data_IF_729783435709
#
_entry.id   IF_729783435709
#
_cell.length_a   1.000
_cell.length_b   1.000
_cell.length_c   1.000
_cell.angle_alpha   90.00
_cell.angle_beta   90.00
_cell.angle_gamma   90.00
#
_symmetry.space_group_name_H-M   'P 1'
#
loop_
_entity.id
_entity.type
_entity.pdbx_description
1 polymer ?
#
# COMPACT_ATOMS: atom_id res chain seq x y z
N UNK A 1 -16.83 11.74 19.54
CA UNK A 1 -15.55 11.29 19.50
C UNK A 1 -15.38 11.59 18.20
N UNK A 2 -13.86 12.40 18.25
CA UNK A 2 -13.19 13.76 16.67
C UNK A 2 -13.46 12.55 15.48
N UNK A 3 -14.04 12.85 14.06
CA UNK A 3 -13.71 12.31 13.06
C UNK A 3 -12.36 12.20 12.86
N UNK A 4 -11.69 10.60 12.73
CA UNK A 4 -10.30 10.32 12.80
C UNK A 4 -10.07 10.69 10.83
N UNK A 5 -8.69 10.62 10.48
CA UNK A 5 -8.19 10.46 9.03
C UNK A 5 -7.61 9.04 8.84
N UNK A 6 -8.03 8.35 8.15
CA UNK A 6 -7.52 6.71 7.90
C UNK A 6 -7.15 6.52 6.45
N UNK A 7 -5.91 6.33 6.63
CA UNK A 7 -5.24 6.00 5.38
C UNK A 7 -5.08 4.28 5.28
N UNK A 8 -5.08 3.38 4.23
CA UNK A 8 -4.83 2.16 4.19
C UNK A 8 -4.86 1.99 2.55
N UNK A 9 -3.96 0.40 2.51
CA UNK A 9 -3.80 0.44 0.56
C UNK A 9 -4.02 -1.00 0.29
N UNK A 10 -4.10 -1.58 -0.78
CA UNK A 10 -4.33 -2.59 -1.31
C UNK A 10 -3.10 -2.84 -2.18
N UNK A 11 -2.50 -4.00 -2.14
CA UNK A 11 -1.06 -4.06 -3.46
C UNK A 11 -2.23 -4.85 -4.56
N UNK A 12 -1.92 -4.00 -6.18
CA UNK A 12 -2.54 -5.08 -6.84
C UNK A 12 -1.75 -6.45 -7.77
N UNK A 13 -1.58 -7.33 -6.97
CA UNK A 13 -0.60 -8.42 -7.07
C UNK A 13 -1.46 -9.68 -7.62
N UNK A 14 -2.71 -9.28 -7.98
CA UNK A 14 -3.66 -10.46 -8.94
C UNK A 14 -4.68 -10.84 -8.38
N UNK A 15 -5.52 -11.85 -8.49
CA UNK A 15 -6.52 -12.18 -7.91
C UNK A 15 -7.18 -12.40 -6.02
N UNK A 16 -7.76 -11.14 -6.11
CA UNK A 16 -8.14 -10.66 -4.67
C UNK A 16 -9.20 -12.12 -3.81
N UNK A 17 -8.65 -12.72 -2.95
CA UNK A 17 -9.39 -14.17 -2.59
C UNK A 17 -9.94 -13.26 -1.18
N UNK A 18 -10.46 -14.13 -1.02
CA UNK A 18 -11.46 -14.55 0.59
C UNK A 18 -10.84 -13.34 1.89
N UNK A 19 -9.18 -13.96 1.85
CA UNK A 19 -8.13 -13.49 2.84
C UNK A 19 -8.17 -11.38 3.04
N UNK A 20 -7.68 -11.44 1.41
CA UNK A 20 -7.93 -9.95 1.63
C UNK A 20 -9.39 -9.08 1.77
N UNK A 21 -10.36 -9.59 1.28
CA UNK A 21 -11.53 -9.41 1.99
C UNK A 21 -11.74 -9.22 3.02
N UNK A 22 -11.64 -10.29 3.86
CA UNK A 22 -11.47 -10.17 5.61
C UNK A 22 -10.50 -9.30 6.23
N UNK A 23 -9.55 -9.53 5.93
CA UNK A 23 -8.54 -9.19 6.45
C UNK A 23 -8.05 -7.25 6.41
N UNK A 24 -8.37 -7.03 5.05
CA UNK A 24 -8.93 -5.66 4.69
C UNK A 24 -9.79 -4.63 4.37
N UNK A 25 -10.62 -5.15 3.21
CA UNK A 25 -11.75 -4.15 2.49
C UNK A 25 -12.78 -4.38 3.42
N UNK A 26 -13.11 -5.36 4.13
CA UNK A 26 -14.64 -5.21 4.95
C UNK A 26 -13.74 -4.24 6.51
N UNK A 27 -12.35 -4.30 6.78
CA UNK A 27 -12.18 -3.15 7.64
C UNK A 27 -12.43 -1.98 7.10
N UNK A 28 -12.07 -1.11 6.21
CA UNK A 28 -11.77 -0.30 4.98
C UNK A 28 -13.65 0.38 5.01
N UNK A 29 -14.67 -0.66 4.58
CA UNK A 29 -16.51 -0.52 4.75
C UNK A 29 -16.76 -0.15 5.88
N UNK A 30 -16.51 -0.98 6.89
CA UNK A 30 -16.93 -0.94 8.53
C UNK A 30 -16.05 0.34 8.82
N UNK A 31 -14.74 1.09 8.88
CA UNK A 31 -14.35 2.18 9.12
C UNK A 31 -14.58 3.31 8.42
N UNK A 32 -15.39 3.29 7.10
CA UNK A 32 -15.96 4.46 6.21
C UNK A 32 -16.94 4.97 7.19
N UNK A 33 -17.90 3.41 7.48
CA UNK A 33 -19.30 3.67 8.13
C UNK A 33 -19.42 4.13 9.41
N UNK A 34 -18.14 4.33 9.99
CA UNK A 34 -17.89 5.03 11.29
C UNK A 34 -17.72 6.62 11.13
N UNK A 35 -18.19 6.97 10.35
CA UNK A 35 -17.84 8.70 9.83
C UNK A 35 -16.57 9.37 9.78
N UNK A 36 -15.49 8.21 9.52
CA UNK A 36 -14.08 8.33 9.79
C UNK A 36 -13.84 9.43 8.50
N UNK A 37 -12.75 10.22 7.81
CA UNK A 37 -11.86 10.50 6.71
C UNK A 37 -11.29 9.49 6.54
N UNK A 38 -11.78 8.31 4.94
CA UNK A 38 -11.27 7.77 4.70
C UNK A 38 -10.41 8.01 3.14
N UNK A 39 -9.22 7.55 3.35
CA UNK A 39 -8.49 7.46 2.08
C UNK A 39 -7.73 6.10 1.68
N UNK A 40 -8.13 5.22 1.09
CA UNK A 40 -8.23 3.78 0.11
C UNK A 40 -7.42 4.34 -1.08
N UNK A 41 -6.04 3.74 -1.33
CA UNK A 41 -4.93 3.49 -2.09
C UNK A 41 -4.57 1.90 -2.46
N UNK A 42 -4.54 1.74 -3.98
CA UNK A 42 -4.01 0.92 -4.26
C UNK A 42 -2.60 1.01 -5.02
N UNK A 43 -1.95 0.56 -4.41
CA UNK A 43 -0.20 0.67 -3.86
C UNK A 43 0.51 -0.18 -5.04
N UNK A 44 0.63 0.75 -6.09
CA UNK A 44 0.96 -0.18 -7.59
C UNK A 44 2.27 0.51 -7.44
N UNK A 45 2.94 1.06 -6.98
CA UNK A 45 4.37 1.48 -6.83
C UNK A 45 4.90 0.34 -5.58
N UNK A 46 4.30 -0.63 -5.03
CA UNK A 46 4.53 -1.26 -4.23
C UNK A 46 4.87 -2.83 -4.98
N UNK A 47 3.76 -2.79 -5.58
CA UNK A 47 3.77 -4.08 -6.63
C UNK A 47 5.28 -3.80 -7.45
N UNK A 48 5.66 -2.94 -8.37
CA UNK A 48 7.05 -3.24 -8.89
C UNK A 48 8.12 -3.29 -8.25
N UNK A 49 7.72 -3.49 -7.10
CA UNK A 49 8.92 -3.93 -6.11
C UNK A 49 9.49 -5.04 -6.52
N UNK A 50 8.78 -6.15 -7.24
CA UNK A 50 8.76 -7.29 -7.61
C UNK A 50 8.37 -7.13 -8.81
N UNK A 51 9.46 -7.80 -9.88
CA UNK A 51 8.92 -7.96 -11.38
C UNK A 51 7.42 -8.20 -11.59
N UNK A 52 7.17 -7.45 -12.68
CA UNK A 52 5.58 -7.21 -13.09
C UNK A 52 5.39 -7.53 -14.15
N UNK A 53 4.74 -7.86 -14.72
CA UNK A 53 3.80 -7.48 -16.53
C UNK A 53 3.18 -6.23 -16.19
N UNK A 54 3.84 -4.94 -17.54
CA UNK A 54 3.10 -4.34 -17.52
C UNK A 54 1.73 -4.24 -17.55
N UNK A 55 1.34 -4.73 -18.34
CA UNK A 55 -0.33 -5.19 -18.62
C UNK A 55 -1.29 -5.67 -17.85
N UNK A 56 -0.19 -6.35 -16.93
CA UNK A 56 -1.31 -7.51 -15.82
C UNK A 56 -1.42 -6.66 -15.19
N UNK A 57 -0.22 -5.81 -14.20
CA UNK A 57 -0.32 -4.45 -13.20
C UNK A 57 -1.46 -3.63 -13.45
N UNK A 58 -1.35 -3.01 -15.06
CA UNK A 58 -2.53 -1.88 -15.16
C UNK A 58 -3.80 -2.72 -14.75
N UNK A 59 -4.37 -4.24 -15.29
CA UNK A 59 -5.49 -5.04 -14.92
C UNK A 59 -5.93 -4.63 -13.79
N UNK A 60 -5.08 -5.56 -13.00
CA UNK A 60 -4.83 -5.87 -11.58
C UNK A 60 -5.17 -4.69 -10.88
N UNK A 61 -4.66 -3.25 -11.45
CA UNK A 61 -4.94 -2.17 -10.45
C UNK A 61 -6.33 -1.74 -10.76
N UNK A 62 -6.76 -1.81 -11.72
CA UNK A 62 -8.43 -1.91 -12.28
C UNK A 62 -9.33 -2.68 -11.39
N UNK A 63 -9.35 -3.98 -11.35
CA UNK A 63 -9.72 -4.94 -10.66
C UNK A 63 -10.00 -4.71 -9.04
N UNK A 64 -8.72 -4.24 -8.92
CA UNK A 64 -8.80 -4.06 -7.32
C UNK A 64 -9.33 -2.87 -6.96
N UNK A 65 -9.41 -1.75 -7.67
CA UNK A 65 -10.05 -0.52 -7.75
C UNK A 65 -12.07 -1.12 -7.53
N UNK A 66 -11.98 -1.37 -8.19
CA UNK A 66 -13.40 -2.56 -9.01
C UNK A 66 -14.02 -3.11 -7.73
N UNK A 67 -12.98 -3.99 -6.94
CA UNK A 67 -13.72 -4.45 -5.55
C UNK A 67 -13.74 -3.79 -4.83
N UNK A 68 -13.18 -2.56 -4.34
CA UNK A 68 -13.15 -1.82 -3.11
C UNK A 68 -14.57 -1.76 -3.48
N UNK A 69 -14.98 -1.25 -4.63
CA UNK A 69 -16.42 -0.30 -4.97
C UNK A 69 -17.60 -1.22 -5.04
N UNK A 70 -17.53 -2.71 -5.50
CA UNK A 70 -18.00 -4.16 -5.36
C UNK A 70 -18.36 -4.32 -4.06
N UNK A 71 -17.29 -3.79 -3.31
CA UNK A 71 -17.61 -4.59 -1.92
C UNK A 71 -18.00 -3.54 -0.94
N UNK A 72 -18.39 -2.63 -1.12
CA UNK A 72 -19.20 -1.57 -0.72
C UNK A 72 -18.47 -0.05 -0.17
N UNK A 73 -16.81 -0.11 -0.59
CA UNK A 73 -16.41 1.32 -0.70
C UNK A 73 -17.05 2.59 -1.45
N UNK A 74 -17.68 3.15 -0.42
CA UNK A 74 -18.33 4.87 -1.52
C UNK A 74 -17.52 5.83 -1.78
N UNK A 75 -17.04 5.76 -2.95
CA UNK A 75 -16.48 7.32 -3.53
C UNK A 75 -16.86 8.36 -3.37
N UNK A 76 -18.33 8.34 -2.77
CA UNK A 76 -18.57 9.97 -2.02
C UNK A 76 -18.46 9.79 -0.49
N UNK A 77 -17.86 9.24 0.10
CA UNK A 77 -17.54 9.40 1.40
C UNK A 77 -15.89 9.12 1.44
N UNK A 78 -15.29 8.57 0.54
CA UNK A 78 -14.32 7.69 1.02
C UNK A 78 -13.11 8.16 -0.24
N UNK A 79 -12.00 8.61 -0.41
CA UNK A 79 -11.49 9.10 -1.31
C UNK A 79 -10.21 8.18 -2.29
N UNK A 80 -10.39 7.27 -3.23
CA UNK A 80 -9.76 5.77 -3.92
C UNK A 80 -8.92 6.56 -4.96
N UNK A 81 -7.60 5.85 -4.92
CA UNK A 81 -6.87 6.71 -5.58
C UNK A 81 -5.54 5.92 -5.55
N UNK A 82 -5.33 5.45 -7.03
CA UNK A 82 -4.00 5.16 -7.09
C UNK A 82 -2.63 5.82 -6.83
N UNK A 83 -1.69 4.67 -6.33
CA UNK A 83 -0.49 5.61 -5.66
C UNK A 83 0.51 6.04 -6.77
N UNK A 84 0.78 6.03 -8.16
CA UNK A 84 1.46 5.97 -8.86
C UNK A 84 0.91 7.26 -9.59
N UNK A 85 -0.46 7.68 -9.64
CA UNK A 85 -0.82 8.98 -9.95
C UNK A 85 -0.93 10.37 -9.19
N UNK A 86 -0.32 9.82 -7.73
CA UNK A 86 0.46 11.19 -7.11
C UNK A 86 1.91 11.06 -6.83
N UNK A 87 2.61 12.00 -7.62
CA UNK A 87 3.91 12.39 -7.77
C UNK A 87 4.64 12.29 -6.45
N UNK A 88 4.35 12.84 -5.60
CA UNK A 88 4.96 13.34 -4.14
C UNK A 88 4.91 11.77 -3.06
N UNK A 89 4.60 10.89 -3.71
CA UNK A 89 4.54 9.64 -2.95
C UNK A 89 6.15 8.97 -3.46
N UNK A 90 6.60 8.97 -4.66
CA UNK A 90 7.71 8.74 -5.11
C UNK A 90 8.84 9.96 -4.47
N UNK A 91 8.58 11.26 -4.69
CA UNK A 91 9.75 12.30 -4.15
C UNK A 91 10.08 12.22 -2.53
N UNK A 92 8.90 11.79 -2.25
CA UNK A 92 8.99 12.06 -0.68
C UNK A 92 9.91 10.56 -0.42
N UNK A 93 9.42 9.69 -1.22
CA UNK A 93 10.31 8.23 -0.74
C UNK A 93 11.74 8.63 -1.27
N UNK A 94 12.46 9.06 -2.05
CA UNK A 94 14.08 9.92 -2.21
C UNK A 94 14.40 10.48 -1.53
N UNK A 95 13.55 11.30 -1.36
CA UNK A 95 13.94 12.22 0.60
C UNK A 95 14.31 11.46 1.10
N UNK A 96 13.94 10.81 2.14
CA UNK A 96 14.02 9.36 3.03
C UNK A 96 14.96 8.94 2.72
N UNK A 97 15.00 8.45 1.64
CA UNK A 97 15.80 7.58 1.25
C UNK A 97 17.06 7.95 1.27
N UNK A 98 17.48 9.61 1.33
CA UNK A 98 18.59 10.37 1.43
C UNK A 98 19.31 10.85 3.12
N UNK A 99 18.14 10.45 3.87
CA UNK A 99 18.47 10.29 5.24
C UNK A 99 18.76 9.23 6.18
N UNK A 100 17.70 8.21 5.09
CA UNK A 100 17.35 6.43 6.23
C UNK A 100 18.88 6.04 6.28
N UNK A 101 18.99 5.17 7.22
CA UNK A 101 20.30 4.36 7.59
C UNK A 101 20.33 3.09 7.00
N UNK A 102 21.04 2.72 6.09
CA UNK A 102 21.55 1.28 5.48
C UNK A 102 21.23 0.35 7.23
N UNK A 103 21.77 0.70 8.39
CA UNK A 103 21.48 -0.24 9.16
C UNK A 103 20.29 -0.33 10.03
N UNK A 104 19.35 0.41 9.47
CA UNK A 104 17.82 0.42 9.78
C UNK A 104 17.19 -0.44 8.89
N UNK A 105 17.57 -0.19 7.64
CA UNK A 105 16.97 -1.19 6.53
C UNK A 105 17.18 -2.11 6.54
N UNK A 106 18.29 -3.02 6.97
CA UNK A 106 19.05 -4.26 7.36
C UNK A 106 18.17 -4.93 8.45
N UNK A 107 17.22 -3.86 9.56
CA UNK A 107 16.56 -4.80 10.49
C UNK A 107 15.26 -5.22 9.94
N UNK A 108 14.68 -4.23 8.71
CA UNK A 108 13.17 -4.05 8.48
C UNK A 108 13.15 -5.67 7.64
N UNK A 109 11.94 -6.55 8.56
CA UNK A 109 11.12 -7.56 8.10
C UNK A 109 10.99 -7.89 7.26
N UNK A 110 9.98 -6.74 6.66
CA UNK A 110 9.57 -6.80 5.03
C UNK A 110 10.19 -7.22 4.05
N UNK A 111 11.59 -6.76 4.38
CA UNK A 111 12.94 -6.68 3.23
C UNK A 111 12.89 -8.47 3.49
N UNK A 112 13.13 -8.69 4.51
CA UNK A 112 13.74 -9.88 4.60
C UNK A 112 12.67 -11.15 4.62
N UNK A 113 11.33 -10.61 4.59
CA UNK A 113 10.43 -11.94 4.10
C UNK A 113 9.94 -11.87 2.60
N UNK A 114 10.46 -11.01 2.10
CA UNK A 114 10.33 -10.47 0.44
C UNK A 114 11.25 -10.87 -0.24
N UNK A 115 12.31 -11.04 0.14
CA UNK A 115 13.69 -11.03 -0.62
C UNK A 115 13.75 -12.81 -0.57
N UNK A 116 12.87 -13.40 0.20
CA UNK A 116 13.79 -14.89 0.33
C UNK A 116 14.96 -15.29 0.63
N UNK A 117 15.12 -16.42 0.04
CA UNK A 117 16.70 -16.84 0.34
C UNK A 117 17.63 -16.34 -1.08
N UNK A 118 17.14 -15.77 -1.70
CA UNK A 118 17.87 -15.28 -2.61
C UNK A 118 18.02 -13.55 -2.09
N UNK A 119 18.71 -13.02 -1.59
CA UNK A 119 18.57 -11.59 -1.16
C UNK A 119 19.31 -10.52 -2.31
N UNK A 120 20.53 -11.68 -2.75
CA UNK A 120 21.15 -11.13 -4.32
C UNK A 120 20.51 -10.29 -5.21
N UNK A 121 18.94 -11.36 -5.71
CA UNK A 121 18.16 -10.98 -6.70
C UNK A 121 17.21 -9.75 -6.12
N UNK A 122 16.81 -9.51 -5.10
CA UNK A 122 16.14 -9.05 -4.25
C UNK A 122 16.13 -7.28 -5.21
N UNK A 123 15.58 -6.21 -5.67
CA UNK A 123 15.46 -4.96 -6.48
C UNK A 123 15.54 -3.89 -5.25
N UNK A 124 16.49 -3.02 -5.50
CA UNK A 124 16.55 -2.07 -4.30
C UNK A 124 15.60 -1.72 -4.06
N UNK A 125 13.93 -1.45 -4.97
CA UNK A 125 13.11 -0.25 -4.49
C UNK A 125 12.65 -1.87 -3.63
N UNK A 126 12.63 -3.12 -3.57
CA UNK A 126 11.99 -3.87 -2.62
C UNK A 126 12.52 -3.45 -1.21
N UNK A 127 13.67 -3.12 -0.99
CA UNK A 127 14.79 -2.54 0.37
C UNK A 127 14.46 -1.29 0.18
N UNK A 128 14.21 -0.05 0.10
CA UNK A 128 13.97 1.47 0.00
C UNK A 128 12.22 1.47 -0.03
N UNK A 129 11.66 0.56 -0.65
CA UNK A 129 9.79 1.22 -0.48
C UNK A 129 9.21 1.14 1.43
N UNK A 130 9.68 0.38 2.02
CA UNK A 130 9.32 0.64 3.46
C UNK A 130 9.60 1.28 4.12
N UNK A 131 10.38 2.67 3.52
CA UNK A 131 11.22 3.70 4.10
C UNK A 131 9.67 4.53 4.05
N UNK A 132 9.49 4.95 2.80
CA UNK A 132 8.41 5.95 3.30
C UNK A 132 6.55 5.63 3.67
N UNK A 133 6.42 4.37 3.44
CA UNK A 133 5.39 4.16 4.74
C UNK A 133 5.53 3.94 6.20
N UNK A 134 6.96 3.75 6.62
CA UNK A 134 6.95 3.63 8.34
C UNK A 134 7.28 4.65 8.81
N UNK A 135 7.59 5.77 7.66
CA UNK A 135 7.56 7.42 8.59
C UNK A 135 6.01 8.12 8.67
N UNK A 136 5.17 7.64 7.14
CA UNK A 136 4.51 7.69 7.38
C UNK A 136 2.99 7.82 8.09
N UNK A 137 3.24 6.18 8.37
CA UNK A 137 2.44 5.50 9.41
C UNK A 137 2.52 5.58 10.54
N UNK A 138 3.52 6.24 11.49
CA UNK A 138 3.88 6.70 12.90
C UNK A 138 2.96 7.81 12.92
N UNK A 139 1.95 7.46 13.47
CA UNK A 139 1.79 6.80 15.02
C UNK A 139 0.16 6.00 14.84
N UNK A 140 -0.13 5.72 13.80
CA UNK A 140 -1.68 5.21 13.33
C UNK A 140 -0.97 3.82 13.67
N UNK A 141 -1.00 2.69 14.11
CA UNK A 141 -1.52 1.52 14.23
C UNK A 141 -2.94 1.14 13.67
N UNK A 142 -2.56 0.76 12.67
CA UNK A 142 -4.06 -0.02 11.86
C UNK A 142 -3.54 -1.27 10.85
N UNK A 143 -3.54 -2.78 11.77
CA UNK A 143 -3.23 -3.88 11.93
C UNK A 143 -3.47 -4.30 10.23
#
# INVERSE_FOLDING_TARGET
MGVKKIFSGVQPTGNLHLGNYIGAIKNFVDLQNENNECIFCVVDLHAVTVKQDPEILKQNTRETAATFLACGINPKKSIIFNQSSVSAHSELSWLLSCVARMGWLNRMTQFKEKAGKDKEKASVGLYIYPVSYTHLTLPTRIF
#
